data_IF_933914439175
#
_entry.id   IF_933914439175
#
_cell.length_a   1.000
_cell.length_b   1.000
_cell.length_c   1.000
_cell.angle_alpha   90.00
_cell.angle_beta   90.00
_cell.angle_gamma   90.00
#
_symmetry.space_group_name_H-M   'P 1'
#
loop_
_entity.id
_entity.type
_entity.pdbx_description
1 polymer ?
#
# COMPACT_ATOMS: atom_id res chain seq x y z
N UNK A 1 9.09 12.71 10.76
CA UNK A 1 9.29 13.85 12.04
C UNK A 1 8.07 14.65 12.17
N UNK A 2 7.27 15.17 11.20
CA UNK A 2 6.31 15.69 11.16
C UNK A 2 4.45 14.73 11.99
N UNK A 3 4.57 13.40 11.43
CA UNK A 3 3.75 12.49 11.69
C UNK A 3 3.79 12.11 13.72
N UNK A 4 5.35 12.29 14.24
CA UNK A 4 5.76 12.21 15.58
C UNK A 4 5.14 13.35 15.98
N UNK A 5 5.81 14.20 15.72
CA UNK A 5 5.26 15.55 16.15
C UNK A 5 4.07 16.03 16.65
N UNK A 6 2.54 15.84 15.29
CA UNK A 6 1.47 15.88 15.73
C UNK A 6 0.76 14.44 16.68
N UNK A 7 1.46 13.22 16.48
CA UNK A 7 0.81 12.33 17.42
C UNK A 7 0.82 12.87 18.78
N UNK A 8 2.17 13.25 18.81
CA UNK A 8 2.83 13.44 20.30
C UNK A 8 2.15 14.92 20.69
N UNK A 9 1.15 15.63 19.93
CA UNK A 9 0.44 16.89 20.31
C UNK A 9 -0.67 16.51 20.77
N UNK A 10 -1.53 15.12 20.76
CA UNK A 10 -2.39 14.59 20.65
C UNK A 10 -2.63 14.13 21.68
N UNK A 11 -1.67 13.16 22.20
CA UNK A 11 -1.25 12.08 23.19
C UNK A 11 -1.51 10.91 22.81
N UNK A 12 -1.45 10.26 21.51
CA UNK A 12 -1.91 9.28 20.79
C UNK A 12 -0.42 8.48 20.70
N UNK A 13 -0.19 7.30 21.66
CA UNK A 13 0.32 6.66 21.84
C UNK A 13 0.45 5.33 20.63
N UNK A 14 -0.48 5.66 19.56
CA UNK A 14 -0.25 4.49 18.03
C UNK A 14 -0.69 5.70 17.02
N UNK A 15 -0.25 5.81 15.67
CA UNK A 15 -0.56 6.62 14.86
C UNK A 15 -0.61 5.43 13.54
N UNK A 16 -1.79 6.06 12.42
CA UNK A 16 -1.71 5.37 11.53
C UNK A 16 -1.95 6.68 10.82
N UNK A 17 -0.89 5.92 9.31
CA UNK A 17 -0.69 6.85 7.77
C UNK A 17 -0.90 6.41 6.81
N UNK A 18 -1.27 6.61 5.55
CA UNK A 18 -1.57 6.66 4.65
C UNK A 18 -0.36 6.56 3.28
N UNK A 19 0.49 5.92 2.68
CA UNK A 19 1.28 6.68 1.38
C UNK A 19 1.34 7.19 0.65
N UNK A 20 0.01 7.28 0.28
CA UNK A 20 -0.41 7.48 -1.30
C UNK A 20 -0.82 9.19 -1.47
N UNK A 21 -0.36 10.18 -1.81
CA UNK A 21 0.47 11.60 -1.94
C UNK A 21 -1.26 12.11 -2.49
N UNK A 22 -2.68 10.93 -3.05
CA UNK A 22 -3.31 11.95 -3.61
C UNK A 22 -4.46 10.33 -2.84
N UNK A 23 -4.86 10.78 -1.71
CA UNK A 23 -5.50 9.98 -0.74
C UNK A 23 -6.87 10.17 -1.65
N UNK A 24 -7.62 9.32 -1.95
CA UNK A 24 -8.47 8.91 -2.10
C UNK A 24 -9.53 8.73 -0.76
N UNK A 25 -10.39 9.09 0.11
CA UNK A 25 -10.54 7.87 1.35
C UNK A 25 -11.69 7.14 1.03
N UNK A 26 -12.46 7.46 -0.36
CA UNK A 26 -13.51 6.09 -0.32
C UNK A 26 -13.20 4.69 -0.86
N UNK A 27 -11.96 4.93 -1.09
CA UNK A 27 -10.62 3.64 -1.18
C UNK A 27 -9.85 2.93 -0.14
N UNK A 28 -10.20 3.65 1.09
CA UNK A 28 -9.81 3.09 2.59
C UNK A 28 -11.24 2.43 3.57
N UNK A 29 -12.65 2.65 3.05
CA UNK A 29 -13.44 2.31 3.59
C UNK A 29 -13.20 1.13 3.87
N UNK A 30 -13.05 0.14 3.17
CA UNK A 30 -13.18 -1.20 4.16
C UNK A 30 -12.39 -1.68 4.99
N UNK A 31 -11.42 -0.63 5.30
CA UNK A 31 -10.22 -0.98 6.57
C UNK A 31 -10.52 -0.39 7.48
N UNK A 32 -11.86 1.26 7.39
CA UNK A 32 -12.03 1.75 8.13
C UNK A 32 -13.55 1.13 8.82
N UNK A 33 -13.70 0.61 8.33
CA UNK A 33 -14.91 0.00 8.76
C UNK A 33 -14.71 -1.81 9.40
N UNK A 34 -13.45 -2.25 9.12
CA UNK A 34 -13.12 -2.99 9.92
C UNK A 34 -11.91 -2.73 11.14
N UNK A 35 -11.45 -1.58 11.18
CA UNK A 35 -10.75 -1.25 12.52
C UNK A 35 -12.34 -0.48 13.19
N UNK A 36 -13.50 -0.22 12.86
CA UNK A 36 -14.44 -0.01 14.03
C UNK A 36 -14.97 -1.16 14.58
N UNK A 37 -14.85 -2.23 13.64
CA UNK A 37 -15.61 -3.36 14.47
C UNK A 37 -14.73 -3.90 15.33
N UNK A 38 -13.50 -4.03 14.92
CA UNK A 38 -12.44 -4.80 15.77
C UNK A 38 -11.56 -3.66 16.95
N UNK A 39 -11.29 -2.27 16.39
CA UNK A 39 -11.00 -2.12 17.53
C UNK A 39 -11.60 -1.11 18.45
N UNK A 40 -12.66 -0.82 17.71
CA UNK A 40 -13.58 0.60 18.32
C UNK A 40 -14.45 -0.55 19.06
N UNK A 41 -15.46 -1.52 18.76
CA UNK A 41 -16.84 -2.25 19.01
C UNK A 41 -15.66 -3.02 19.66
N UNK A 42 -15.17 -4.21 19.02
CA UNK A 42 -14.96 -5.70 19.79
C UNK A 42 -13.80 -4.90 20.67
N UNK A 43 -12.75 -4.25 20.76
CA UNK A 43 -11.35 -3.96 21.71
C UNK A 43 -10.48 -4.34 21.70
N UNK A 44 -10.24 -4.50 20.46
CA UNK A 44 -8.51 -5.44 20.19
C UNK A 44 -7.84 -4.37 19.96
N UNK A 45 -6.32 -4.33 20.86
CA UNK A 45 -5.37 -4.17 20.35
C UNK A 45 -5.26 -3.58 19.10
N UNK A 46 -4.41 -2.58 18.37
CA UNK A 46 -4.93 -2.34 17.11
C UNK A 46 -3.62 -2.94 16.32
N UNK A 47 -2.06 -2.71 17.85
CA UNK A 47 -1.27 -4.01 17.19
C UNK A 47 -1.37 -5.53 16.71
N UNK A 48 -2.98 -6.23 17.31
CA UNK A 48 -3.16 -7.27 17.01
C UNK A 48 -4.32 -7.43 16.08
N UNK A 49 -4.54 -6.41 16.19
CA UNK A 49 -5.76 -6.23 14.23
C UNK A 49 -5.47 -6.00 13.21
N UNK A 50 -4.39 -5.12 13.19
CA UNK A 50 -3.76 -4.58 11.80
C UNK A 50 -3.58 -5.68 11.03
N UNK A 51 -2.88 -6.87 11.35
CA UNK A 51 -2.53 -7.89 10.43
C UNK A 51 -4.21 -8.45 10.04
N UNK A 52 -5.00 -8.49 10.55
CA UNK A 52 -6.10 -9.41 9.99
C UNK A 52 -6.92 -8.66 9.13
N UNK A 53 -6.77 -7.25 9.79
CA UNK A 53 -7.44 -6.11 9.00
C UNK A 53 -7.11 -5.90 7.37
N UNK A 54 -5.74 -5.66 7.62
CA UNK A 54 -4.85 -5.90 6.22
C UNK A 54 -4.63 -7.27 5.04
N UNK A 55 -5.49 -8.12 6.09
CA UNK A 55 -5.59 -9.38 5.23
C UNK A 55 -6.93 -9.23 4.28
N UNK A 56 -7.99 -8.97 5.50
CA UNK A 56 -9.01 -8.33 4.96
C UNK A 56 -9.40 -7.50 4.02
N UNK A 57 -8.53 -6.56 3.84
CA UNK A 57 -8.50 -5.70 2.50
C UNK A 57 -7.72 -6.30 1.44
N UNK A 58 -6.91 -7.25 1.38
CA UNK A 58 -6.37 -7.69 0.17
C UNK A 58 -7.18 -7.67 -0.42
N UNK A 59 -8.51 -7.83 -1.01
CA UNK A 59 -8.98 -8.16 -2.48
C UNK A 59 -9.98 -6.84 -2.88
N UNK A 60 -9.93 -6.01 -1.76
CA UNK A 60 -10.53 -4.71 -2.24
C UNK A 60 -9.18 -3.55 -2.87
N UNK A 61 -9.88 -2.42 -3.24
CA UNK A 61 -8.89 -1.12 -4.02
C UNK A 61 -8.05 -0.39 -2.97
N UNK A 62 -7.89 -0.72 -1.83
CA UNK A 62 -7.17 -0.27 -0.84
C UNK A 62 -5.59 -0.38 -1.15
N UNK A 63 -5.32 -1.91 -1.50
CA UNK A 63 -3.95 -2.48 -1.76
C UNK A 63 -3.75 -2.02 -3.24
N UNK A 64 -4.27 -1.39 -3.84
CA UNK A 64 -3.89 -0.80 -5.16
C UNK A 64 -3.37 0.40 -4.87
N UNK A 65 -4.59 1.44 -4.02
CA UNK A 65 -4.36 2.74 -3.43
C UNK A 65 -3.21 3.17 -2.51
N UNK A 66 -2.93 2.76 -1.45
CA UNK A 66 -1.78 3.04 -0.41
C UNK A 66 -1.23 1.78 0.41
N UNK A 67 -0.06 2.29 0.91
CA UNK A 67 -0.02 1.14 1.77
C UNK A 67 -0.23 1.50 3.20
N UNK A 68 -0.11 0.90 4.46
CA UNK A 68 0.03 1.96 5.47
C UNK A 68 1.09 1.77 6.77
N UNK A 69 0.97 3.20 7.10
CA UNK A 69 2.56 3.01 8.23
C UNK A 69 2.08 3.45 9.43
N UNK A 70 2.54 2.27 10.14
CA UNK A 70 1.89 2.24 11.86
C UNK A 70 3.23 2.65 12.54
N UNK A 71 2.72 3.56 13.25
CA UNK A 71 3.82 3.74 14.17
C UNK A 71 3.30 3.38 16.01
N UNK A 72 4.06 3.25 17.07
CA UNK A 72 3.59 2.87 17.82
C UNK A 72 4.87 4.25 18.31
N UNK A 73 4.44 5.31 19.62
CA UNK A 73 4.94 6.14 20.03
C UNK A 73 5.77 5.65 21.99
N UNK A 74 6.77 5.44 22.15
CA UNK A 74 7.43 5.17 23.60
C UNK A 74 6.91 6.12 24.07
N UNK A 75 5.99 5.70 25.41
CA UNK A 75 5.20 7.01 26.60
C UNK A 75 6.92 6.83 27.69
N UNK A 76 7.86 6.27 27.28
CA UNK A 76 8.83 5.20 28.53
C UNK A 76 10.84 6.36 28.01
N UNK A 77 10.42 6.17 26.30
CA UNK A 77 11.34 6.68 26.10
C UNK A 77 11.42 8.42 24.92
N UNK A 78 11.35 9.14 25.26
CA UNK A 78 10.92 10.85 24.61
C UNK A 78 12.15 10.49 23.40
N UNK A 79 11.33 10.94 22.30
CA UNK A 79 11.78 10.51 20.91
C UNK A 79 12.13 8.86 20.48
N UNK A 80 11.65 8.34 20.97
CA UNK A 80 11.70 6.63 20.67
C UNK A 80 10.28 6.39 19.53
N UNK A 81 10.06 6.37 18.70
CA UNK A 81 9.03 5.79 18.07
C UNK A 81 9.48 4.51 16.92
N UNK A 82 8.99 3.41 17.31
CA UNK A 82 9.49 2.06 16.09
C UNK A 82 7.71 2.24 15.16
N UNK A 83 8.44 2.32 14.00
CA UNK A 83 7.45 2.20 12.67
C UNK A 83 7.65 1.10 11.80
N UNK A 84 6.56 1.08 11.61
CA UNK A 84 6.57 -0.26 10.31
C UNK A 84 5.29 -0.04 9.44
N UNK A 85 6.00 -0.33 8.27
CA UNK A 85 5.39 0.08 6.86
C UNK A 85 4.67 -1.48 6.35
N UNK A 86 3.63 -1.85 6.15
CA UNK A 86 2.67 -3.05 5.48
C UNK A 86 2.56 -2.41 4.11
N UNK A 87 3.54 -3.22 3.05
CA UNK A 87 3.06 -3.35 1.95
C UNK A 87 2.32 -4.72 1.32
N UNK A 88 1.17 -4.26 0.27
CA UNK A 88 0.93 -5.31 -0.52
C UNK A 88 1.80 -5.49 -1.54
N UNK A 89 2.14 -6.90 -1.70
CA UNK A 89 2.62 -7.64 -2.80
C UNK A 89 1.95 -8.76 -3.76
N UNK A 90 1.85 -7.82 -5.25
CA UNK A 90 1.00 -9.24 -5.95
C UNK A 90 1.59 -8.85 -7.29
N UNK A 91 2.10 -9.99 -8.19
CA UNK A 91 2.54 -10.05 -9.82
C UNK A 91 2.44 -8.99 -9.93
N UNK A 92 0.82 -8.80 -10.48
CA UNK A 92 0.03 -8.31 -11.48
C UNK A 92 -0.57 -6.93 -10.79
N UNK A 93 -0.51 -6.49 -9.92
CA UNK A 93 -0.93 -5.50 -9.09
C UNK A 93 -0.21 -4.37 -8.55
N UNK A 94 0.66 -4.79 -7.69
CA UNK A 94 2.13 -4.02 -7.28
C UNK A 94 3.21 -4.94 -6.92
N UNK A 95 3.37 -5.49 -8.34
CA UNK A 95 4.82 -6.48 -8.35
C UNK A 95 6.57 -5.53 -7.02
N UNK A 96 6.74 -6.86 -6.20
CA UNK A 96 7.83 -6.10 -5.58
C UNK A 96 7.34 -5.37 -4.76
N UNK A 97 5.93 -4.48 -3.93
CA UNK A 97 5.46 -3.45 -3.51
C UNK A 97 5.20 -2.12 -3.79
N UNK A 98 5.53 -2.36 -5.32
CA UNK A 98 5.77 -0.94 -5.97
C UNK A 98 4.56 -0.57 -6.21
N UNK A 99 3.67 0.61 -6.00
CA UNK A 99 2.93 0.48 -6.61
C UNK A 99 2.26 1.03 -7.99
N UNK A 100 1.32 0.50 -8.37
CA UNK A 100 0.57 1.03 -9.60
C UNK A 100 -0.26 1.92 -9.62
N UNK A 101 -0.44 3.28 -10.03
CA UNK A 101 -0.98 4.33 -9.78
C UNK A 101 -2.62 3.90 -10.07
N UNK A 102 -3.52 4.01 -9.15
CA UNK A 102 -4.97 3.80 -9.66
C UNK A 102 -5.73 4.33 -10.73
N UNK A 103 -5.45 5.68 -11.28
CA UNK A 103 -5.64 5.80 -12.54
C UNK A 103 -4.30 6.51 -13.37
N UNK A 104 -4.71 5.91 -14.42
CA UNK A 104 -3.69 6.28 -15.92
C UNK A 104 -3.12 7.88 -15.34
N UNK A 105 -2.64 8.40 -15.78
CA UNK A 105 -1.83 9.36 -15.53
C UNK A 105 -2.31 9.78 -16.99
N UNK A 106 -2.54 10.12 -18.06
CA UNK A 106 -2.94 10.21 -19.13
C UNK A 106 -4.55 10.07 -19.48
N UNK A 107 -5.13 9.32 -19.47
CA UNK A 107 -6.62 9.42 -19.84
C UNK A 107 -7.56 9.47 -18.26
N UNK A 108 -6.90 8.98 -17.42
CA UNK A 108 -7.91 9.84 -15.94
C UNK A 108 -8.53 8.24 -15.71
N UNK A 109 -8.68 7.44 -16.32
CA UNK A 109 -9.37 5.74 -15.92
C UNK A 109 -9.22 5.18 -14.54
N UNK A 110 -9.43 4.56 -14.10
CA UNK A 110 -9.29 3.77 -12.64
C UNK A 110 -9.44 2.77 -12.92
N UNK A 111 -8.42 1.92 -12.29
CA UNK A 111 -7.87 0.41 -12.62
C UNK A 111 -7.57 -0.24 -14.15
N UNK A 112 -6.73 0.67 -14.87
CA UNK A 112 -7.26 0.14 -16.32
C UNK A 112 -5.72 -0.45 -16.33
N UNK A 113 -4.46 -0.84 -15.79
CA UNK A 113 -3.60 -1.56 -16.09
C UNK A 113 -3.52 -2.75 -16.19
N UNK A 114 -3.40 -3.67 -16.64
CA UNK A 114 -3.60 -5.21 -16.48
C UNK A 114 -2.57 -5.98 -15.96
N UNK A 115 -2.65 -7.02 -16.95
CA UNK A 115 -0.87 -7.76 -16.43
C UNK A 115 0.00 -7.18 -17.40
N UNK A 116 1.44 -7.43 -16.42
CA UNK A 116 2.47 -7.16 -16.95
C UNK A 116 3.36 -7.52 -18.73
N UNK A 117 3.33 -7.03 -19.63
CA UNK A 117 3.45 -7.62 -21.08
C UNK A 117 5.45 -7.95 -20.92
N UNK A 118 5.96 -7.24 -20.02
CA UNK A 118 7.58 -7.38 -20.38
C UNK A 118 7.99 -8.05 -19.21
N UNK A 119 8.55 -9.22 -18.91
CA UNK A 119 9.24 -10.02 -17.85
C UNK A 119 10.94 -10.27 -18.56
N UNK A 120 11.76 -9.10 -17.97
CA UNK A 120 13.17 -9.85 -18.46
C UNK A 120 13.73 -10.21 -17.63
N UNK A 121 14.02 -11.90 -17.89
CA UNK A 121 14.74 -12.60 -16.25
C UNK A 121 16.14 -12.29 -16.65
N UNK A 122 16.78 -12.22 -15.15
CA UNK A 122 17.82 -11.65 -15.00
C UNK A 122 18.14 -10.79 -14.05
N UNK A 123 18.18 -10.35 -13.03
CA UNK A 123 18.66 -9.32 -12.38
C UNK A 123 17.92 -7.82 -12.94
N UNK A 124 17.03 -7.28 -12.14
CA UNK A 124 17.01 -5.60 -12.65
C UNK A 124 15.82 -5.47 -13.39
N UNK A 125 14.67 -6.72 -13.71
CA UNK A 125 13.72 -6.54 -14.78
C UNK A 125 12.71 -5.57 -14.36
N UNK A 126 12.01 -4.74 -15.22
CA UNK A 126 11.16 -3.81 -15.86
C UNK A 126 10.14 -4.44 -15.84
N UNK A 127 8.80 -4.13 -14.76
CA UNK A 127 7.82 -4.33 -15.60
C UNK A 127 6.52 -3.31 -16.38
N UNK A 128 6.50 -3.57 -17.51
CA UNK A 128 5.80 -2.69 -18.23
C UNK A 128 4.48 -3.54 -18.10
N UNK A 129 3.36 -2.00 -18.07
CA UNK A 129 1.78 -2.49 -17.73
C UNK A 129 1.43 -1.18 -19.16
N UNK A 130 0.45 -1.30 -19.41
CA UNK A 130 -0.36 -0.27 -20.71
C UNK A 130 -1.79 -0.26 -19.89
N UNK A 131 -2.20 0.90 -20.25
CA UNK A 131 -3.48 1.10 -20.12
C UNK A 131 -4.71 0.64 -20.39
N UNK A 132 -5.37 0.07 -19.97
CA UNK A 132 -6.77 -0.54 -21.10
C UNK A 132 -7.79 0.60 -21.17
N UNK A 133 -7.72 1.72 -20.88
CA UNK A 133 -8.88 2.34 -20.48
C UNK A 133 -9.10 2.62 -21.85
N UNK A 134 -10.23 4.14 -22.02
CA UNK A 134 -10.48 5.35 -22.74
C UNK A 134 -10.49 6.55 -22.45
N UNK A 135 -9.79 7.41 -23.86
CA UNK A 135 -9.79 8.65 -23.31
C UNK A 135 -11.04 9.46 -23.91
N UNK A 136 -11.24 10.26 -23.16
CA UNK A 136 -12.61 11.29 -23.40
C UNK A 136 -12.95 11.36 -24.89
N UNK A 137 -11.89 11.26 -26.08
CA UNK A 137 -12.91 11.22 -27.57
C UNK A 137 -13.62 9.91 -27.21
N UNK A 138 -13.07 8.89 -26.44
CA UNK A 138 -13.58 7.16 -26.74
C UNK A 138 -12.78 6.39 -27.49
N UNK A 139 -10.91 7.01 -27.50
CA UNK A 139 -10.08 6.32 -28.39
C UNK A 139 -9.30 5.41 -26.61
N UNK A 140 -9.30 4.10 -27.19
CA UNK A 140 -7.99 3.61 -26.59
C UNK A 140 -7.07 3.99 -26.37
N UNK A 141 -6.85 4.06 -24.77
CA UNK A 141 -5.59 4.53 -24.36
C UNK A 141 -4.22 3.33 -24.14
N UNK A 142 -3.31 4.19 -24.84
CA UNK A 142 -2.00 2.78 -24.96
C UNK A 142 -0.85 3.63 -23.98
N UNK A 143 -1.15 4.16 -23.03
CA UNK A 143 -0.26 4.84 -22.20
C UNK A 143 0.83 3.87 -21.55
N UNK A 144 1.92 3.57 -21.41
CA UNK A 144 2.73 2.80 -21.03
C UNK A 144 3.59 3.02 -19.31
N UNK A 145 3.07 2.10 -18.36
CA UNK A 145 4.50 2.49 -17.03
C UNK A 145 5.01 1.53 -16.92
N UNK A 146 6.17 1.91 -16.86
CA UNK A 146 7.39 1.01 -16.61
C UNK A 146 7.13 1.13 -15.12
N UNK A 147 7.84 -0.01 -14.29
CA UNK A 147 8.07 0.06 -12.39
C UNK A 147 8.89 -0.96 -12.80
N UNK A 148 10.04 -0.68 -11.56
CA UNK A 148 11.25 -1.43 -11.34
C UNK A 148 11.27 -2.09 -10.10
N UNK A 149 11.61 -3.00 -9.63
CA UNK A 149 11.57 -4.07 -8.26
C UNK A 149 12.02 -2.69 -7.31
N UNK A 150 11.69 -3.14 -6.05
CA UNK A 150 12.53 -2.05 -4.96
C UNK A 150 13.67 -2.81 -4.24
N UNK A 151 14.65 -2.00 -4.54
CA UNK A 151 15.86 -2.24 -3.74
C UNK A 151 16.26 -2.91 -2.78
N UNK A 152 16.64 -4.23 -2.25
CA UNK A 152 16.76 -4.67 -0.50
C UNK A 152 15.03 -5.47 -0.83
N UNK A 153 14.39 -5.50 -1.42
CA UNK A 153 12.68 -6.09 -0.95
C UNK A 153 13.25 -7.34 -1.05
N UNK A 154 12.54 -8.16 0.00
CA UNK A 154 12.63 -8.88 0.85
C UNK A 154 11.25 -9.52 0.77
N UNK A 155 11.27 -10.48 0.29
CA UNK A 155 9.45 -11.23 0.17
C UNK A 155 9.25 -11.70 1.88
N UNK A 156 8.41 -11.37 2.24
CA UNK A 156 8.51 -12.24 3.82
C UNK A 156 8.08 -13.81 3.62
N UNK A 157 8.09 -14.48 4.57
CA UNK A 157 7.72 -16.05 3.88
C UNK A 157 8.28 -16.42 3.69
N UNK A 158 9.71 -16.43 2.83
CA UNK A 158 11.15 -16.73 1.92
C UNK A 158 11.37 -17.84 3.35
N UNK A 159 11.83 -19.12 3.53
CA UNK A 159 12.48 -19.85 4.70
C UNK A 159 13.69 -19.26 4.13
N UNK A 160 14.57 -19.19 4.74
CA UNK A 160 15.97 -19.20 4.87
C UNK A 160 16.44 -20.91 4.98
N UNK A 161 16.37 -21.31 3.91
CA UNK A 161 17.21 -22.17 2.79
C UNK A 161 18.22 -22.04 2.43
N UNK A 162 19.30 -22.09 2.74
CA UNK A 162 20.66 -21.98 2.12
C UNK A 162 21.74 -21.79 3.00
N UNK A 163 22.21 -22.88 3.93
CA UNK A 163 23.46 -23.45 3.84
C UNK A 163 24.29 -24.39 3.11
#
# INVERSE_FOLDING_TARGET
MALYKAAHKVHANEAIAFSSPGLIPTLTNVFWLDFAIRVLIEGYSLDKALPYMLTATSTSSFVRHTNLLYVRISTSQPKAALSSEFVWTHPELRPFGRRLPANCAECGCIDTFGSPIKLTPKAGSKYVFICKGYDTEGNRCLHELAVEPMEGFETYGKSQNGS
#
